data_IF_516652744276
#
_entry.id   IF_516652744276
#
_cell.length_a   1.000
_cell.length_b   1.000
_cell.length_c   1.000
_cell.angle_alpha   90.00
_cell.angle_beta   90.00
_cell.angle_gamma   90.00
#
_symmetry.space_group_name_H-M   'P 1'
#
loop_
_entity.id
_entity.type
_entity.pdbx_description
1 polymer ?
#
# COMPACT_ATOMS: atom_id res chain seq x y z
N UNK A 1 -2.60 10.93 6.34
CA UNK A 1 -2.37 10.25 4.93
C UNK A 1 -2.55 11.56 4.58
N UNK A 2 -3.43 12.46 4.07
CA UNK A 2 -3.23 13.90 3.01
C UNK A 2 -3.11 15.18 3.54
N UNK A 3 -2.31 15.07 5.10
CA UNK A 3 -1.52 16.56 5.43
C UNK A 3 -0.84 16.63 4.68
N UNK A 4 -0.53 17.94 4.71
CA UNK A 4 0.51 18.64 4.47
C UNK A 4 2.12 18.71 5.86
N UNK A 5 1.05 18.34 6.76
CA UNK A 5 2.07 17.96 8.25
C UNK A 5 2.50 16.63 7.59
N UNK A 6 3.85 16.20 7.51
CA UNK A 6 4.73 15.21 7.57
C UNK A 6 4.54 13.88 8.16
N UNK A 7 4.80 14.77 10.16
CA UNK A 7 4.39 13.50 10.78
C UNK A 7 2.95 12.96 10.97
N UNK A 8 2.27 14.69 10.41
CA UNK A 8 0.50 13.73 10.61
C UNK A 8 0.15 12.42 9.17
N UNK A 9 0.93 12.90 8.19
CA UNK A 9 0.72 12.01 6.92
C UNK A 9 1.08 10.85 7.25
N UNK A 10 2.44 10.78 7.96
CA UNK A 10 3.23 9.03 8.22
C UNK A 10 2.36 8.56 9.47
N UNK A 11 1.48 8.73 10.54
CA UNK A 11 1.00 8.59 11.49
C UNK A 11 -0.28 7.95 10.78
N UNK A 12 -0.75 8.42 9.57
CA UNK A 12 -2.37 8.37 8.97
C UNK A 12 -1.84 6.92 8.18
N UNK A 13 -0.41 7.24 7.39
CA UNK A 13 0.10 5.84 6.23
C UNK A 13 0.19 4.50 7.32
N UNK A 14 1.15 4.84 8.41
CA UNK A 14 1.34 3.75 9.45
C UNK A 14 -0.30 3.13 10.04
N UNK A 15 -1.21 4.07 10.32
CA UNK A 15 -2.42 2.91 10.77
C UNK A 15 -3.06 2.27 9.57
N UNK A 16 -2.85 2.54 8.05
CA UNK A 16 -3.38 1.38 7.34
C UNK A 16 -2.25 0.20 7.10
N UNK A 17 -0.86 0.73 6.89
CA UNK A 17 0.21 -0.24 6.85
C UNK A 17 -0.05 -1.34 8.25
N UNK A 18 -0.20 -1.34 9.59
CA UNK A 18 -0.53 -2.27 10.87
C UNK A 18 -1.97 -2.75 10.52
N UNK A 19 -3.09 -2.03 10.01
CA UNK A 19 -4.17 -2.73 9.65
C UNK A 19 -4.00 -3.96 8.66
N UNK A 20 -3.51 -3.68 7.61
CA UNK A 20 -2.47 -4.66 6.62
C UNK A 20 -2.06 -5.66 6.74
N UNK A 21 -0.88 -4.95 7.81
CA UNK A 21 -0.32 -6.88 8.13
C UNK A 21 -1.12 -7.30 9.29
N UNK A 22 -2.05 -6.78 10.34
CA UNK A 22 -2.64 -7.57 11.20
C UNK A 22 -3.82 -8.55 10.10
N UNK A 23 -4.07 -7.69 9.07
CA UNK A 23 -5.09 -8.72 8.20
C UNK A 23 -4.82 -9.86 7.59
N UNK A 24 -3.13 -9.32 7.12
CA UNK A 24 -2.33 -10.31 6.39
C UNK A 24 -1.94 -11.75 7.76
N UNK A 25 -1.92 -11.22 8.88
CA UNK A 25 -1.38 -12.50 9.86
C UNK A 25 -3.08 -13.24 10.32
N UNK A 26 -4.33 -12.63 10.05
CA UNK A 26 -5.98 -13.46 10.31
C UNK A 26 -5.99 -14.21 9.28
N UNK A 27 -5.64 -13.90 7.60
CA UNK A 27 -5.64 -14.12 6.71
C UNK A 27 -4.72 -15.98 7.01
N UNK A 28 -3.31 -15.93 7.45
CA UNK A 28 -2.79 -16.95 7.95
C UNK A 28 -3.26 -17.90 8.84
N UNK A 29 -4.30 -17.27 9.91
CA UNK A 29 -5.00 -18.06 10.89
C UNK A 29 -5.70 -18.93 10.88
N UNK A 30 -6.76 -18.10 9.67
CA UNK A 30 -7.73 -18.78 8.92
C UNK A 30 -7.36 -20.17 8.13
N UNK A 31 -6.47 -20.02 7.15
CA UNK A 31 -5.63 -21.16 6.46
C UNK A 31 -5.22 -21.78 7.52
N UNK A 32 -4.49 -21.54 8.59
CA UNK A 32 -4.16 -22.73 9.03
C UNK A 32 -5.56 -23.57 10.46
N UNK A 33 -6.03 -22.91 10.46
CA UNK A 33 -7.62 -22.84 11.09
C UNK A 33 -8.44 -24.36 9.98
N UNK A 34 -8.21 -23.81 9.08
CA UNK A 34 -8.82 -24.60 7.78
C UNK A 34 -8.31 -25.93 7.44
N UNK A 35 -6.59 -26.39 7.36
CA UNK A 35 -6.14 -27.49 7.55
C UNK A 35 -6.30 -28.50 8.87
N UNK A 36 -6.55 -27.59 9.38
CA UNK A 36 -6.76 -28.27 10.99
C UNK A 36 -8.39 -28.63 11.15
N UNK A 37 -9.36 -28.54 10.00
CA UNK A 37 -10.53 -28.27 10.44
C UNK A 37 -11.52 -27.90 11.16
N UNK A 38 -11.00 -26.37 11.82
CA UNK A 38 -11.32 -26.32 13.38
C UNK A 38 -12.09 -24.53 12.48
N UNK A 39 -12.91 -23.80 13.75
CA UNK A 39 -12.74 -22.51 12.87
C UNK A 39 -11.77 -21.31 13.63
N UNK A 40 -11.91 -20.50 13.25
CA UNK A 40 -10.23 -19.57 13.26
C UNK A 40 -10.89 -18.87 14.75
N UNK A 41 -9.82 -18.32 15.80
CA UNK A 41 -10.33 -17.83 17.15
C UNK A 41 -10.52 -16.20 16.44
N UNK A 42 -9.95 -15.58 15.83
CA UNK A 42 -9.86 -14.31 15.45
C UNK A 42 -10.61 -14.36 13.71
N UNK A 43 -10.97 -13.16 13.31
CA UNK A 43 -11.29 -13.11 11.72
C UNK A 43 -11.49 -12.09 11.21
N UNK A 44 -10.56 -11.66 9.72
CA UNK A 44 -10.34 -10.41 9.09
C UNK A 44 -11.75 -10.39 8.96
N UNK A 45 -12.36 -8.87 8.95
CA UNK A 45 -12.85 -7.48 8.50
C UNK A 45 -12.62 -6.72 7.08
N UNK A 46 -11.67 -7.07 6.85
CA UNK A 46 -11.32 -6.94 5.42
C UNK A 46 -11.27 -5.50 5.37
N UNK A 47 -10.96 -5.07 6.10
CA UNK A 47 -10.59 -3.27 5.90
C UNK A 47 -9.78 -2.92 5.37
N UNK A 48 -8.97 -3.36 4.90
CA UNK A 48 -7.77 -2.75 4.33
C UNK A 48 -8.50 -2.84 2.27
N UNK A 49 -9.31 -3.49 2.24
CA UNK A 49 -9.82 -4.47 1.01
C UNK A 49 -11.19 -3.48 0.71
N UNK A 50 -11.38 -3.14 1.96
CA UNK A 50 -12.93 -2.27 2.28
C UNK A 50 -12.49 -0.37 1.66
N UNK A 51 -11.25 -0.21 1.96
CA UNK A 51 -10.88 0.92 2.25
C UNK A 51 -10.11 1.41 0.61
N UNK A 52 -9.60 0.42 -0.20
CA UNK A 52 -8.66 0.53 -1.52
C UNK A 52 -8.76 1.67 -2.65
N UNK A 53 -10.23 2.07 -2.48
CA UNK A 53 -11.05 2.94 -3.61
C UNK A 53 -10.69 3.87 -2.84
N UNK A 54 -10.31 4.53 -1.63
CA UNK A 54 -9.82 5.49 -0.99
C UNK A 54 -8.37 5.51 -1.02
N UNK A 55 -7.26 4.60 -0.67
CA UNK A 55 -6.29 4.31 0.11
C UNK A 55 -5.17 4.84 -1.50
N UNK A 56 -5.51 3.71 -2.22
CA UNK A 56 -4.72 3.61 -3.69
C UNK A 56 -4.18 5.07 -3.90
N UNK A 57 -5.45 6.28 -4.37
CA UNK A 57 -4.75 7.22 -5.15
C UNK A 57 -4.51 8.45 -3.72
N UNK A 58 -4.27 7.98 -3.04
CA UNK A 58 -3.65 8.50 -1.69
C UNK A 58 -2.39 8.51 -1.59
N UNK A 59 -1.87 7.22 -1.67
CA UNK A 59 -0.84 6.29 -1.56
C UNK A 59 -0.35 6.79 -2.93
N UNK A 60 -0.65 6.55 -4.17
CA UNK A 60 -0.29 6.74 -5.61
C UNK A 60 0.54 8.45 -5.94
N UNK A 61 -0.30 9.24 -5.11
CA UNK A 61 0.01 10.76 -4.91
C UNK A 61 0.95 11.21 -4.43
N UNK A 62 1.34 10.66 -3.08
CA UNK A 62 2.49 10.74 -2.31
C UNK A 62 3.96 9.98 -2.87
N UNK A 63 4.04 8.97 -3.26
CA UNK A 63 4.56 8.31 -4.35
C UNK A 63 5.08 9.75 -4.92
N UNK A 64 4.21 10.26 -5.88
CA UNK A 64 5.06 11.14 -6.54
C UNK A 64 5.83 12.83 -5.81
N UNK A 65 6.36 12.10 -4.60
CA UNK A 65 6.71 13.22 -3.89
C UNK A 65 8.25 13.42 -3.68
N UNK A 66 8.76 12.62 -4.41
CA UNK A 66 10.03 12.56 -4.26
C UNK A 66 10.93 13.68 -4.41
N UNK A 67 12.11 13.44 -2.96
CA UNK A 67 13.23 14.42 -3.51
C UNK A 67 14.37 14.60 -4.39
N UNK A 68 14.64 15.06 -5.01
CA UNK A 68 16.25 14.76 -5.79
C UNK A 68 17.57 14.86 -4.96
N UNK A 69 17.38 15.12 -3.73
CA UNK A 69 18.71 15.03 -3.09
C UNK A 69 17.80 14.12 -1.72
N UNK A 70 17.16 13.16 -1.95
CA UNK A 70 16.88 11.87 -0.79
C UNK A 70 18.08 11.63 -0.08
N UNK A 71 18.13 11.92 1.48
CA UNK A 71 18.84 11.20 2.57
C UNK A 71 18.23 9.65 2.51
N UNK A 72 19.49 8.79 1.99
CA UNK A 72 18.64 7.68 1.81
C UNK A 72 18.14 6.87 3.86
N UNK A 73 19.07 7.89 4.68
CA UNK A 73 18.54 7.46 6.46
C UNK A 73 17.04 8.16 6.40
N UNK A 74 16.84 9.42 5.79
CA UNK A 74 15.30 9.76 5.99
C UNK A 74 14.09 8.89 5.58
N UNK A 75 13.07 9.36 6.76
CA UNK A 75 12.01 8.81 6.53
C UNK A 75 10.83 9.36 6.46
N UNK A 76 10.31 9.51 4.79
CA UNK A 76 9.39 10.36 4.78
C UNK A 76 7.84 9.89 3.98
N UNK A 77 7.41 10.79 3.96
CA UNK A 77 5.82 10.16 3.78
C UNK A 77 5.56 9.43 2.48
N UNK A 78 6.84 9.60 1.33
CA UNK A 78 6.83 8.92 0.18
C UNK A 78 7.44 7.65 0.11
N UNK A 79 8.38 7.43 0.91
CA UNK A 79 8.65 6.45 1.45
C UNK A 79 7.95 5.23 2.50
N UNK A 80 7.60 5.82 3.04
CA UNK A 80 6.16 5.33 3.77
C UNK A 80 4.87 5.06 2.83
N UNK A 81 4.22 5.70 2.04
CA UNK A 81 3.27 5.22 1.11
C UNK A 81 4.02 4.20 -0.20
N UNK A 82 4.99 3.98 -0.61
CA UNK A 82 5.87 2.69 -0.84
C UNK A 82 5.59 1.55 -0.15
N UNK A 83 5.82 1.16 1.24
CA UNK A 83 5.67 0.44 1.94
C UNK A 83 4.49 0.10 2.00
N UNK A 84 3.38 0.88 2.47
CA UNK A 84 1.73 0.90 2.67
C UNK A 84 1.52 -0.01 1.65
N UNK A 85 1.98 0.60 0.04
CA UNK A 85 1.28 -0.19 -1.21
C UNK A 85 1.83 -1.32 -1.27
N UNK A 86 3.43 -2.06 -0.82
CA UNK A 86 3.23 -3.51 -1.11
C UNK A 86 2.83 -4.20 0.30
N UNK A 87 2.58 -3.51 1.42
CA UNK A 87 1.81 -4.13 2.23
C UNK A 87 -0.07 -4.40 2.26
N UNK A 88 -0.40 -3.38 1.58
CA UNK A 88 -1.52 -3.51 1.10
C UNK A 88 -1.67 -4.48 -0.26
N UNK A 89 -0.88 -4.51 -1.28
CA UNK A 89 -0.70 -5.74 -2.33
C UNK A 89 -0.63 -6.81 -1.44
N UNK A 90 0.08 -7.41 -0.74
CA UNK A 90 0.17 -8.84 0.11
C UNK A 90 -1.18 -8.82 0.57
N UNK A 91 -1.43 -8.26 1.29
CA UNK A 91 -2.46 -8.02 1.97
C UNK A 91 -4.08 -8.30 0.93
N UNK A 92 -4.56 -7.77 0.29
CA UNK A 92 -5.37 -7.87 -0.90
C UNK A 92 -5.50 -8.38 -1.96
N UNK A 93 -3.81 -8.43 -3.07
CA UNK A 93 -3.92 -9.15 -3.93
C UNK A 93 -4.03 -8.81 -4.97
N UNK A 94 -5.25 -9.67 -5.67
CA UNK A 94 -5.35 -9.47 -6.94
C UNK A 94 -7.03 -8.30 -6.81
N UNK A 95 -6.98 -8.08 -5.47
CA UNK A 95 -8.19 -6.70 -5.36
C UNK A 95 -7.56 -5.38 -5.66
N UNK A 96 -6.07 -5.58 -5.81
CA UNK A 96 -5.28 -4.25 -6.23
C UNK A 96 -5.06 -3.86 -7.52
N UNK A 97 -5.17 -4.61 -8.34
CA UNK A 97 -4.88 -4.26 -10.31
C UNK A 97 -5.70 -3.48 -10.21
N UNK A 98 -6.96 -3.54 -10.47
CA UNK A 98 -7.96 -2.42 -10.65
C UNK A 98 -7.83 -0.97 -9.74
N UNK A 99 -7.37 -0.71 -8.98
CA UNK A 99 -6.85 0.10 -8.70
C UNK A 99 -5.72 0.69 -8.70
N UNK A 100 -4.59 0.08 -9.30
CA UNK A 100 -3.61 0.56 -9.32
C UNK A 100 -2.93 0.71 -10.96
N UNK A 101 -3.68 -0.22 -12.15
CA UNK A 101 -3.42 0.24 -13.45
C UNK A 101 -3.47 1.32 -14.07
N UNK A 102 -5.02 2.04 -13.20
CA UNK A 102 -5.07 3.28 -13.96
C UNK A 102 -4.10 4.27 -13.82
N UNK A 103 -3.11 4.32 -12.74
CA UNK A 103 -2.36 5.49 -12.25
C UNK A 103 -1.08 4.69 -12.88
N UNK A 104 -0.55 3.37 -12.76
CA UNK A 104 0.24 3.27 -14.03
C UNK A 104 0.17 3.59 -15.60
N UNK A 105 -0.95 3.44 -16.10
CA UNK A 105 -0.95 3.44 -17.56
C UNK A 105 -0.67 5.28 -18.05
N UNK A 106 -1.74 5.93 -16.74
CA UNK A 106 -1.63 7.16 -17.40
C UNK A 106 -0.09 8.02 -16.55
N UNK A 107 0.87 7.28 -16.07
CA UNK A 107 2.17 7.87 -15.81
C UNK A 107 3.06 7.47 -16.17
N UNK A 108 3.00 6.17 -16.59
CA UNK A 108 4.32 5.34 -17.00
C UNK A 108 5.48 6.01 -17.99
N UNK A 109 4.40 6.51 -18.88
CA UNK A 109 5.34 7.74 -19.89
C UNK A 109 5.37 9.01 -19.81
N UNK A 110 5.24 9.66 -18.40
CA UNK A 110 5.15 10.82 -18.26
C UNK A 110 6.36 11.51 -18.46
N UNK A 111 5.90 12.95 -18.39
CA UNK A 111 7.34 14.05 -18.73
C UNK A 111 7.93 14.01 -17.56
N UNK A 112 7.35 14.16 -16.61
CA UNK A 112 8.05 14.50 -15.14
C UNK A 112 8.30 12.80 -14.89
N UNK A 113 9.79 13.03 -14.13
CA UNK A 113 10.29 11.77 -13.71
C UNK A 113 9.90 11.52 -13.08
N UNK A 114 8.81 12.19 -11.51
CA UNK A 114 8.60 11.80 -10.23
C UNK A 114 7.47 10.81 -10.40
N UNK A 115 6.72 11.29 -11.52
CA UNK A 115 5.41 10.42 -12.23
C UNK A 115 5.59 9.02 -12.79
N UNK A 116 6.74 8.82 -13.58
CA UNK A 116 7.15 7.80 -14.09
C UNK A 116 7.52 6.55 -13.38
N UNK A 117 8.64 7.07 -12.04
CA UNK A 117 9.48 6.41 -10.86
C UNK A 117 8.27 6.01 -9.95
N UNK A 118 6.94 6.63 -9.62
CA UNK A 118 5.98 6.43 -8.94
C UNK A 118 4.64 5.67 -9.36
N UNK A 119 4.71 5.08 -10.79
CA UNK A 119 3.95 4.56 -11.65
C UNK A 119 4.83 3.15 -11.98
N UNK A 120 6.08 3.04 -11.79
CA UNK A 120 7.41 1.80 -11.77
C UNK A 120 7.10 1.52 -10.47
N UNK A 121 7.24 2.28 -9.01
CA UNK A 121 6.93 1.87 -7.81
C UNK A 121 5.69 1.39 -7.35
N UNK A 122 4.86 1.47 -8.15
CA UNK A 122 3.55 1.27 -8.01
C UNK A 122 3.13 -0.40 -8.67
N UNK A 123 3.80 -0.60 -9.80
CA UNK A 123 3.54 -1.67 -10.42
C UNK A 123 3.96 -2.80 -9.72
N UNK A 124 5.44 -2.24 -9.44
CA UNK A 124 6.59 -2.86 -8.88
C UNK A 124 5.43 -3.48 -7.09
N UNK A 125 5.13 -2.84 -6.96
CA UNK A 125 4.27 -2.95 -5.49
C UNK A 125 3.27 -4.24 -5.86
N UNK A 126 2.20 -4.05 -6.96
CA UNK A 126 1.59 -5.10 -7.15
C UNK A 126 1.85 -6.52 -8.26
N UNK A 127 3.53 -6.47 -8.29
CA UNK A 127 3.53 -8.28 -9.12
C UNK A 127 4.36 -8.52 -7.97
N UNK A 128 4.33 -7.69 -6.61
CA UNK A 128 5.09 -9.05 -5.53
C UNK A 128 4.21 -9.90 -4.56
N UNK A 129 4.66 -11.19 -5.09
CA UNK A 129 3.85 -12.15 -5.09
C UNK A 129 3.59 -13.10 -6.27
#
# INVERSE_FOLDING_TARGET
MKSDIDEVALQGIEFWSNVSDEEVDLAIEDSEAADFGRPPTRTSRFYAKGALQYLVPILTQKLTKQEELDDEDDWNPCKAAGVCLMLLSSCCEEDMVPHILPFVNANIEHADWRHRDAALMSFGAILGE
#
